data_IF_018560550963
#
_entry.id   IF_018560550963
#
_cell.length_a   1.000
_cell.length_b   1.000
_cell.length_c   1.000
_cell.angle_alpha   90.00
_cell.angle_beta   90.00
_cell.angle_gamma   90.00
#
_symmetry.space_group_name_H-M   'P 1'
#
loop_
_entity.id
_entity.type
_entity.pdbx_description
1 polymer ?
#
# COMPACT_ATOMS: atom_id res chain seq x y z
N UNK A 1 20.99 -17.92 4.14
CA UNK A 1 20.98 -17.77 5.71
C UNK A 1 21.99 -16.68 5.98
N UNK A 2 21.59 -15.59 7.32
CA UNK A 2 21.92 -14.58 7.05
C UNK A 2 23.05 -14.71 8.30
N UNK A 3 24.43 -15.48 8.12
CA UNK A 3 25.36 -15.41 8.81
C UNK A 3 26.30 -14.25 8.45
N UNK A 4 26.92 -13.56 9.66
CA UNK A 4 27.78 -12.12 8.98
C UNK A 4 26.87 -10.99 9.44
N UNK A 5 25.56 -11.33 9.15
CA UNK A 5 24.91 -10.04 8.87
C UNK A 5 24.41 -9.45 10.35
N UNK A 6 24.24 -7.95 10.33
CA UNK A 6 24.16 -7.10 11.51
C UNK A 6 23.50 -6.22 11.36
N UNK A 7 22.60 -6.11 12.28
CA UNK A 7 21.05 -6.01 12.19
C UNK A 7 20.73 -4.71 13.49
N UNK A 8 20.59 -3.03 13.26
CA UNK A 8 20.13 -2.58 14.94
C UNK A 8 18.58 -2.59 14.76
N UNK A 9 18.07 -2.60 15.42
CA UNK A 9 16.51 -2.42 16.54
C UNK A 9 16.84 -0.85 17.31
N UNK A 10 15.93 0.04 16.61
CA UNK A 10 16.07 1.31 17.46
C UNK A 10 14.74 0.80 18.51
N UNK A 11 15.19 1.28 19.53
CA UNK A 11 13.87 0.95 20.94
C UNK A 11 14.40 2.18 21.88
N UNK A 12 13.39 2.65 21.88
CA UNK A 12 12.57 3.80 23.27
C UNK A 12 11.41 3.14 24.01
N UNK A 13 11.17 3.70 25.34
CA UNK A 13 10.25 3.83 26.27
C UNK A 13 9.50 3.70 25.72
N UNK A 14 8.06 2.83 25.68
CA UNK A 14 6.93 2.15 25.14
C UNK A 14 7.00 1.42 24.14
N UNK A 15 8.13 1.15 23.57
CA UNK A 15 8.63 0.31 22.20
C UNK A 15 7.39 -0.69 22.27
N UNK A 16 7.02 -0.97 21.28
CA UNK A 16 5.70 -2.38 21.21
C UNK A 16 6.82 -3.81 21.16
N UNK A 17 6.27 -4.59 22.73
CA UNK A 17 6.79 -5.77 22.68
C UNK A 17 6.91 -6.59 21.69
N UNK A 18 5.69 -7.18 21.04
CA UNK A 18 5.99 -8.13 19.87
C UNK A 18 7.10 -7.50 18.53
N UNK A 19 6.91 -5.90 18.12
CA UNK A 19 7.42 -5.45 17.01
C UNK A 19 9.00 -5.29 17.63
N UNK A 20 9.13 -5.64 18.56
CA UNK A 20 11.03 -5.04 18.75
C UNK A 20 11.42 -7.11 19.47
N UNK A 21 10.37 -7.72 19.21
CA UNK A 21 11.29 -9.18 20.10
C UNK A 21 10.88 -10.46 19.06
N UNK A 22 10.49 -10.42 18.03
CA UNK A 22 9.59 -10.77 17.10
C UNK A 22 10.65 -10.69 15.83
N UNK A 23 10.79 -9.73 15.58
CA UNK A 23 12.11 -9.98 14.20
C UNK A 23 12.90 -10.11 14.58
N UNK A 24 13.51 -9.62 16.03
CA UNK A 24 14.72 -9.32 16.39
C UNK A 24 15.01 -11.29 16.67
N UNK A 25 14.43 -11.99 17.54
CA UNK A 25 14.51 -13.52 17.53
C UNK A 25 14.48 -14.44 15.86
N UNK A 26 13.73 -13.99 15.13
CA UNK A 26 13.80 -14.73 14.16
C UNK A 26 15.06 -14.05 12.74
N UNK A 27 15.39 -12.92 13.21
CA UNK A 27 16.55 -12.59 12.62
C UNK A 27 17.54 -13.97 13.00
N UNK A 28 17.91 -13.51 14.32
CA UNK A 28 18.60 -14.52 15.11
C UNK A 28 19.24 -15.62 15.01
N UNK A 29 17.67 -16.59 14.78
CA UNK A 29 17.43 -17.63 14.47
C UNK A 29 18.18 -17.95 13.37
N UNK A 30 18.00 -16.97 12.20
CA UNK A 30 18.75 -17.04 10.48
C UNK A 30 20.42 -17.24 10.93
N UNK A 31 21.00 -16.85 11.92
CA UNK A 31 22.32 -16.17 12.27
C UNK A 31 22.84 -14.81 12.16
N UNK A 32 22.21 -14.08 11.86
CA UNK A 32 21.91 -12.51 12.25
C UNK A 32 22.62 -12.32 13.50
N UNK A 33 23.59 -11.32 13.52
CA UNK A 33 24.38 -10.65 14.90
C UNK A 33 22.78 -9.21 15.33
N UNK A 34 21.97 -9.26 15.99
CA UNK A 34 21.08 -8.36 16.18
C UNK A 34 21.10 -7.18 17.33
N UNK A 35 21.33 -6.41 17.50
CA UNK A 35 21.49 -5.37 18.21
C UNK A 35 20.53 -4.47 18.56
N UNK A 36 19.88 -4.11 19.96
CA UNK A 36 19.29 -3.47 20.47
C UNK A 36 19.97 -2.04 20.79
N UNK A 37 19.43 -0.99 20.51
CA UNK A 37 20.05 -0.23 19.71
C UNK A 37 19.02 1.49 21.05
N UNK A 38 19.35 1.64 21.90
CA UNK A 38 18.68 2.91 22.64
C UNK A 38 18.95 4.04 22.74
N UNK A 39 18.04 5.12 22.86
CA UNK A 39 18.76 6.79 23.34
C UNK A 39 19.90 6.93 24.35
N UNK A 40 19.85 6.16 25.30
CA UNK A 40 20.87 5.72 26.47
C UNK A 40 20.73 4.22 26.97
N UNK A 41 21.44 3.93 28.09
CA UNK A 41 21.12 2.44 28.65
C UNK A 41 20.36 1.72 29.15
N UNK A 42 19.38 2.88 29.48
CA UNK A 42 18.51 2.56 30.15
C UNK A 42 17.39 1.40 30.18
N UNK A 43 17.02 0.49 31.18
CA UNK A 43 16.45 -0.28 31.05
C UNK A 43 15.03 -0.30 30.90
N UNK A 44 14.46 -0.67 29.39
CA UNK A 44 13.03 -0.11 28.89
C UNK A 44 11.92 -1.22 29.26
N UNK A 45 10.80 -0.90 29.24
CA UNK A 45 9.47 -1.95 29.35
C UNK A 45 8.80 -1.61 28.50
N UNK A 46 8.46 -2.21 27.24
CA UNK A 46 7.31 -2.77 26.41
C UNK A 46 6.07 -1.65 26.88
N UNK A 47 5.40 -1.28 25.72
CA UNK A 47 4.24 -0.45 26.20
C UNK A 47 2.94 -1.61 26.74
N UNK A 48 2.91 -2.62 26.14
CA UNK A 48 1.93 -3.57 27.23
C UNK A 48 2.88 -4.34 28.49
N UNK A 49 4.47 -4.07 28.93
CA UNK A 49 4.45 -4.87 30.47
C UNK A 49 4.99 -6.27 30.27
N UNK A 50 4.92 -6.43 28.94
CA UNK A 50 5.18 -8.26 28.69
C UNK A 50 6.68 -8.09 28.53
N UNK A 51 7.23 -7.52 28.38
CA UNK A 51 8.68 -7.81 28.21
C UNK A 51 9.70 -6.20 28.34
N UNK A 52 10.74 -6.45 29.08
CA UNK A 52 11.36 -5.36 29.34
C UNK A 52 12.91 -6.06 28.69
N UNK A 53 13.56 -4.88 28.10
CA UNK A 53 14.82 -5.07 26.69
C UNK A 53 15.60 -3.93 27.73
N UNK A 54 17.27 -4.27 27.86
CA UNK A 54 18.12 -3.43 28.26
C UNK A 54 18.95 -3.30 26.88
N UNK A 55 18.67 -1.91 26.46
CA UNK A 55 20.02 -1.83 24.72
C UNK A 55 21.57 -2.42 24.99
N UNK A 56 21.78 -3.12 23.78
CA UNK A 56 23.16 -3.55 23.55
C UNK A 56 24.11 -2.18 23.72
N UNK A 57 23.85 -0.87 22.82
CA UNK A 57 24.44 -0.19 22.74
C UNK A 57 23.51 1.02 22.70
N UNK A 58 24.06 2.26 22.70
CA UNK A 58 23.61 3.27 22.88
C UNK A 58 23.72 4.10 21.63
N UNK A 59 22.47 4.85 20.79
CA UNK A 59 22.87 5.22 19.44
C UNK A 59 23.99 6.24 18.89
N UNK A 60 24.54 7.30 20.36
CA UNK A 60 26.05 7.84 20.59
C UNK A 60 27.35 7.02 20.45
N UNK A 61 27.09 5.53 20.48
CA UNK A 61 27.90 4.73 20.51
C UNK A 61 28.06 3.74 18.93
N UNK A 62 27.55 4.12 18.05
CA UNK A 62 26.96 3.37 16.71
C UNK A 62 26.80 4.18 15.69
N UNK A 63 27.64 3.79 14.51
CA UNK A 63 27.79 4.06 13.19
C UNK A 63 26.71 3.13 11.99
N UNK A 64 25.92 4.13 11.34
CA UNK A 64 25.30 3.69 10.27
C UNK A 64 25.54 2.30 9.94
N UNK A 65 26.94 2.88 9.31
CA UNK A 65 27.68 2.13 8.56
C UNK A 65 28.28 0.47 9.30
N UNK A 66 28.19 0.64 10.03
CA UNK A 66 28.00 -0.72 11.18
C UNK A 66 27.41 -2.15 10.91
N UNK A 67 26.23 -1.79 10.45
CA UNK A 67 25.33 -2.66 10.02
C UNK A 67 24.41 -2.53 8.61
N UNK A 68 24.55 -4.27 8.48
CA UNK A 68 23.55 -4.10 7.42
C UNK A 68 22.32 -4.29 7.10
N UNK A 69 21.61 -3.43 7.86
CA UNK A 69 20.06 -3.01 8.25
C UNK A 69 19.42 -2.61 9.72
N UNK A 70 18.78 -1.84 9.57
CA UNK A 70 17.92 -1.00 10.83
C UNK A 70 16.40 -1.89 10.08
N UNK A 71 15.70 -2.29 11.68
CA UNK A 71 14.58 -1.76 12.21
C UNK A 71 14.00 -0.67 13.01
N UNK A 72 13.06 -0.27 12.80
CA UNK A 72 12.34 0.54 13.58
C UNK A 72 11.05 -0.23 14.07
N UNK A 73 10.48 -0.62 14.89
CA UNK A 73 9.70 -0.93 15.66
C UNK A 73 8.53 0.86 16.19
N UNK A 74 7.42 0.30 15.84
CA UNK A 74 6.22 1.00 16.94
C UNK A 74 6.07 1.14 18.09
N UNK A 75 5.05 1.38 18.60
CA UNK A 75 4.58 1.71 20.19
C UNK A 75 4.61 3.21 20.09
N UNK A 76 5.09 3.24 21.56
CA UNK A 76 5.32 4.83 21.79
C UNK A 76 6.99 5.15 21.47
N UNK A 77 7.82 4.30 21.55
CA UNK A 77 8.79 4.51 21.10
C UNK A 77 9.12 5.66 20.48
N UNK A 78 8.96 5.72 18.96
CA UNK A 78 8.82 6.60 17.86
C UNK A 78 8.72 8.05 18.04
N UNK A 79 7.62 8.53 18.70
CA UNK A 79 7.68 9.90 19.23
C UNK A 79 8.55 9.97 20.40
N UNK A 80 9.46 8.86 20.76
CA UNK A 80 11.19 9.96 21.82
C UNK A 80 12.10 9.80 20.81
N UNK A 81 12.37 8.48 19.79
CA UNK A 81 12.92 8.54 18.78
C UNK A 81 13.02 10.15 17.73
N UNK A 82 12.00 9.92 17.63
CA UNK A 82 11.97 11.32 16.23
C UNK A 82 12.54 12.63 16.75
N UNK A 83 12.28 12.74 17.56
CA UNK A 83 12.97 13.78 18.79
C UNK A 83 14.22 13.94 18.92
N UNK A 84 14.62 13.24 18.77
CA UNK A 84 15.91 12.44 19.11
C UNK A 84 17.20 13.08 18.24
N UNK A 85 17.76 14.07 17.89
CA UNK A 85 18.73 14.21 16.86
C UNK A 85 20.04 13.60 16.58
N UNK A 86 20.60 12.83 17.28
CA UNK A 86 21.31 11.92 17.36
C UNK A 86 21.09 10.56 16.21
N UNK A 87 19.99 10.55 17.14
CA UNK A 87 18.51 8.97 16.10
C UNK A 87 17.96 9.06 14.77
N UNK A 88 18.04 10.69 14.55
CA UNK A 88 17.49 11.43 13.04
C UNK A 88 18.72 11.55 12.58
N UNK A 89 19.83 11.23 12.85
CA UNK A 89 21.15 11.69 11.89
C UNK A 89 21.71 10.39 11.50
N UNK A 90 21.57 9.39 12.82
CA UNK A 90 21.62 7.73 12.52
C UNK A 90 20.55 7.27 11.45
N UNK A 91 19.46 7.66 11.31
CA UNK A 91 18.67 6.74 10.07
C UNK A 91 19.20 7.45 9.07
N UNK A 92 19.13 8.99 8.64
CA UNK A 92 19.39 9.73 7.93
C UNK A 92 20.68 8.88 7.24
N UNK A 93 22.08 9.13 8.01
CA UNK A 93 23.08 8.16 7.42
C UNK A 93 23.19 6.79 7.21
N UNK A 94 22.39 6.39 7.98
CA UNK A 94 21.71 5.08 7.23
C UNK A 94 20.79 4.76 5.82
N UNK A 95 19.90 5.89 5.42
CA UNK A 95 19.33 5.90 4.49
C UNK A 95 20.37 5.83 3.62
N UNK A 96 21.28 6.46 3.78
CA UNK A 96 22.15 7.09 1.97
C UNK A 96 23.25 5.54 1.86
N UNK A 97 22.56 4.71 2.75
CA UNK A 97 23.46 3.34 2.15
C UNK A 97 23.15 2.48 1.80
N UNK A 98 21.53 2.68 0.86
CA UNK A 98 20.73 1.81 0.06
C UNK A 98 20.60 0.86 0.77
N UNK A 99 20.63 0.40 2.50
CA UNK A 99 20.94 -1.04 2.97
C UNK A 99 19.32 -1.01 3.20
N UNK A 100 18.78 -2.89 3.65
CA UNK A 100 17.35 -2.34 4.02
C UNK A 100 16.93 -1.79 5.39
N UNK A 101 16.08 -0.60 5.53
CA UNK A 101 15.39 -0.29 6.44
C UNK A 101 13.84 -0.91 6.71
N UNK A 102 13.45 -1.08 7.94
CA UNK A 102 12.22 -1.17 8.11
C UNK A 102 11.91 -0.58 9.09
N UNK A 103 10.49 -0.27 9.18
CA UNK A 103 9.30 0.58 9.84
C UNK A 103 8.11 -0.29 10.47
N UNK A 104 7.99 -0.64 10.71
CA UNK A 104 6.72 -1.57 11.74
C UNK A 104 5.67 -0.47 11.98
N UNK A 105 4.15 -0.59 12.28
CA UNK A 105 3.09 0.61 12.88
C UNK A 105 3.50 1.89 12.90
N UNK A 106 3.50 2.30 13.94
CA UNK A 106 4.22 4.02 14.27
C UNK A 106 5.75 4.29 13.91
N UNK A 107 6.69 3.55 13.63
CA UNK A 107 7.98 3.46 12.95
C UNK A 107 8.63 4.52 11.70
N UNK A 108 7.26 4.60 11.08
CA UNK A 108 7.68 5.70 10.03
C UNK A 108 7.41 6.90 10.46
N UNK A 109 7.10 7.84 11.89
CA UNK A 109 7.26 8.70 12.28
C UNK A 109 8.36 8.99 12.54
N UNK A 110 9.39 8.26 12.87
CA UNK A 110 10.50 8.54 12.75
C UNK A 110 11.06 8.89 11.24
N UNK A 111 11.03 8.26 10.39
CA UNK A 111 11.48 8.65 9.07
C UNK A 111 10.42 10.12 8.37
N UNK A 112 9.17 10.49 8.93
CA UNK A 112 8.91 11.78 8.88
C UNK A 112 9.42 12.72 9.38
N UNK A 113 9.78 12.33 10.38
CA UNK A 113 10.94 13.85 10.62
C UNK A 113 11.93 13.91 10.58
N UNK A 114 13.14 12.54 9.98
CA UNK A 114 14.50 12.48 8.57
C UNK A 114 13.90 13.36 7.89
N UNK A 115 13.36 13.57 7.50
CA UNK A 115 12.78 13.79 6.18
C UNK A 115 12.69 12.81 4.69
N UNK A 116 12.59 11.94 4.98
CA UNK A 116 12.74 10.82 4.64
C UNK A 116 11.68 10.00 3.30
N UNK A 117 10.80 10.81 3.26
CA UNK A 117 9.14 9.86 2.77
C UNK A 117 8.85 10.67 1.85
N UNK A 118 9.21 11.81 0.98
CA UNK A 118 8.34 12.27 0.19
C UNK A 118 8.50 11.43 -1.06
N UNK A 119 7.65 11.20 -1.53
CA UNK A 119 7.66 10.79 -3.10
C UNK A 119 7.76 8.54 -2.52
N UNK A 120 7.99 8.60 -1.37
CA UNK A 120 8.19 6.87 -1.04
C UNK A 120 6.80 6.29 -0.91
N UNK A 121 6.68 5.47 -1.22
CA UNK A 121 4.95 4.13 -1.03
C UNK A 121 5.84 3.33 -0.12
N UNK A 122 4.46 3.28 0.96
CA UNK A 122 4.82 2.62 2.31
C UNK A 122 3.18 2.21 2.63
N UNK A 123 2.88 1.02 3.62
CA UNK A 123 1.94 1.21 4.63
C UNK A 123 2.46 1.42 6.29
N UNK A 124 2.15 1.87 7.03
CA UNK A 124 1.98 2.04 8.51
C UNK A 124 0.51 1.87 9.18
N UNK A 125 0.81 1.87 10.50
CA UNK A 125 -0.39 1.79 11.43
C UNK A 125 -1.32 2.79 10.93
N UNK A 126 -2.95 2.13 10.55
CA UNK A 126 -3.54 3.38 9.96
C UNK A 126 -3.79 4.63 11.01
N UNK A 127 -3.80 4.97 11.90
CA UNK A 127 -3.78 6.01 12.77
C UNK A 127 -2.56 7.20 12.30
N UNK A 128 -1.56 6.88 11.95
CA UNK A 128 -0.48 8.07 11.00
C UNK A 128 -0.61 7.70 9.58
N UNK A 129 -1.73 7.12 8.90
CA UNK A 129 -1.78 7.65 7.48
C UNK A 129 -1.68 8.86 7.46
N UNK A 130 -3.04 9.70 7.56
CA UNK A 130 -2.47 11.41 7.46
C UNK A 130 -1.13 11.76 7.58
N UNK A 131 -0.52 11.15 8.84
CA UNK A 131 0.58 12.28 8.79
C UNK A 131 2.06 11.87 7.72
N UNK A 132 2.07 10.25 7.69
CA UNK A 132 2.84 10.19 5.88
C UNK A 132 2.06 10.84 4.67
N UNK A 133 0.92 10.88 4.42
CA UNK A 133 0.23 11.56 3.10
C UNK A 133 0.68 12.81 3.56
N UNK A 134 0.80 13.59 4.23
CA UNK A 134 0.88 14.50 4.25
C UNK A 134 2.11 15.25 3.95
N UNK A 135 3.24 14.53 4.21
CA UNK A 135 4.47 14.78 4.16
C UNK A 135 5.07 14.13 2.22
N UNK A 136 3.97 13.52 1.84
CA UNK A 136 4.28 13.53 0.58
C UNK A 136 4.48 11.60 0.10
N UNK A 137 4.45 11.38 0.56
CA UNK A 137 4.39 9.75 0.54
C UNK A 137 3.07 9.09 0.27
N UNK A 138 3.06 7.96 -0.42
CA UNK A 138 2.07 7.31 -1.09
C UNK A 138 1.68 6.30 0.13
N UNK A 139 0.33 6.11 0.26
CA UNK A 139 0.29 5.22 1.71
C UNK A 139 -0.82 4.07 1.06
N UNK A 140 -0.15 2.91 1.53
CA UNK A 140 -1.48 1.73 0.54
C UNK A 140 -1.37 0.83 2.27
N UNK A 141 -2.36 0.54 1.90
CA UNK A 141 -3.25 -0.36 3.16
C UNK A 141 -2.92 -2.13 2.86
N UNK A 142 -1.48 -2.82 2.82
CA UNK A 142 -1.17 -4.03 2.93
C UNK A 142 -0.20 -4.56 3.90
N UNK A 143 -0.38 -5.80 4.34
CA UNK A 143 0.66 -6.51 5.34
C UNK A 143 1.93 -5.78 4.88
N UNK A 144 2.29 -6.03 3.50
CA UNK A 144 4.03 -5.54 3.91
C UNK A 144 4.37 -4.49 2.89
N UNK A 145 4.77 -3.56 2.79
CA UNK A 145 5.49 -2.65 1.66
C UNK A 145 6.45 -2.24 1.27
N UNK A 146 7.14 -2.26 0.31
CA UNK A 146 8.52 -2.46 -0.10
C UNK A 146 8.61 -1.42 -1.21
N UNK A 147 9.61 -0.36 -0.99
CA UNK A 147 10.23 0.68 -1.70
C UNK A 147 11.05 1.05 -1.62
N UNK A 148 12.21 0.36 -2.97
CA UNK A 148 13.52 0.58 -2.67
C UNK A 148 14.28 -0.41 -1.51
N UNK A 149 14.68 0.48 -0.57
CA UNK A 149 15.35 -0.41 0.20
C UNK A 149 14.15 -0.18 2.10
N UNK A 150 13.43 0.62 1.82
CA UNK A 150 12.61 0.91 2.82
C UNK A 150 11.27 -0.46 2.75
N UNK A 151 11.02 -1.61 3.85
CA UNK A 151 9.63 -2.08 4.75
C UNK A 151 9.26 -1.82 5.29
N UNK A 152 7.88 -1.58 5.16
CA UNK A 152 6.90 -1.50 5.83
C UNK A 152 6.13 -2.39 6.20
N UNK A 153 5.13 -2.32 7.53
CA UNK A 153 4.24 -3.29 8.04
C UNK A 153 3.10 -2.34 8.55
N UNK A 154 2.08 -2.90 9.49
CA UNK A 154 0.90 -2.41 9.58
C UNK A 154 1.17 -2.36 11.37
N UNK A 155 1.08 -3.70 11.44
CA UNK A 155 0.33 -4.01 12.91
C UNK A 155 1.27 -5.19 13.11
N UNK A 156 1.07 -5.61 14.28
CA UNK A 156 2.00 -6.97 14.94
C UNK A 156 1.41 -8.58 14.40
N UNK A 157 0.07 -8.39 13.28
CA UNK A 157 -0.35 -9.62 12.76
C UNK A 157 0.62 -9.84 11.38
N UNK A 158 0.91 -8.84 10.82
CA UNK A 158 1.87 -8.50 9.57
C UNK A 158 2.99 -8.89 9.96
N UNK A 159 3.80 -9.18 11.31
CA UNK A 159 5.33 -9.21 11.42
C UNK A 159 5.82 -11.21 10.72
N UNK A 160 5.47 -11.36 10.65
CA UNK A 160 5.67 -13.02 9.59
C UNK A 160 5.97 -12.47 8.51
N UNK A 161 5.46 -12.01 7.60
CA UNK A 161 5.03 -11.38 6.32
C UNK A 161 6.70 -10.48 6.36
N UNK A 162 6.28 -9.47 7.19
CA UNK A 162 7.54 -8.28 7.37
C UNK A 162 8.99 -8.96 7.32
N UNK A 163 8.88 -10.04 8.13
CA UNK A 163 9.93 -10.82 9.10
C UNK A 163 10.59 -11.53 7.76
N UNK A 164 10.37 -12.53 6.68
CA UNK A 164 10.41 -13.08 5.71
C UNK A 164 11.13 -11.98 4.37
N UNK A 165 10.13 -10.63 4.01
CA UNK A 165 10.87 -9.61 3.20
C UNK A 165 12.02 -9.00 3.51
N UNK A 166 12.48 -8.78 5.02
CA UNK A 166 13.06 -7.84 6.01
C UNK A 166 14.47 -9.37 5.40
N UNK A 167 14.61 -10.22 6.08
CA UNK A 167 15.38 -11.73 5.90
C UNK A 167 15.66 -11.82 4.53
N UNK A 168 14.96 -11.40 3.67
CA UNK A 168 15.23 -11.46 2.15
C UNK A 168 16.00 -10.81 1.68
N UNK A 169 15.82 -9.16 1.86
CA UNK A 169 16.41 -7.77 1.41
C UNK A 169 17.78 -8.07 2.48
N UNK A 170 17.84 -8.24 3.70
CA UNK A 170 18.89 -8.59 3.93
C UNK A 170 20.30 -9.37 3.70
N UNK A 171 19.56 -10.88 3.15
CA UNK A 171 20.37 -11.55 2.81
C UNK A 171 21.16 -11.25 1.10
N UNK A 172 20.76 -9.96 0.79
CA UNK A 172 21.03 -9.85 -0.70
C UNK A 172 20.67 -10.46 -1.67
N UNK A 173 19.28 -11.48 -1.56
CA UNK A 173 18.48 -11.72 -2.21
C UNK A 173 18.06 -10.41 -2.43
N UNK A 174 17.94 -10.01 -3.72
CA UNK A 174 17.76 -8.12 -4.44
C UNK A 174 15.74 -9.13 -3.95
N UNK A 175 15.38 -8.24 -3.00
CA UNK A 175 14.20 -7.92 -3.11
C UNK A 175 13.99 -6.66 -3.66
N UNK A 176 14.35 -6.89 -4.44
CA UNK A 176 14.39 -5.87 -6.02
C UNK A 176 13.02 -6.44 -6.38
N UNK A 177 11.88 -5.09 -6.60
CA UNK A 177 10.97 -5.30 -7.53
C UNK A 177 10.93 -6.34 -8.40
N UNK A 178 11.77 -7.77 -8.18
CA UNK A 178 12.17 -8.60 -9.33
C UNK A 178 11.23 -9.50 -8.29
N UNK A 179 10.79 -9.58 -7.24
CA UNK A 179 9.30 -10.25 -6.96
C UNK A 179 8.56 -10.09 -7.85
N UNK A 180 8.61 -10.21 -8.97
CA UNK A 180 7.79 -9.86 -9.88
C UNK A 180 7.77 -8.29 -9.98
N UNK A 181 8.34 -7.41 -11.22
CA UNK A 181 8.33 -6.87 -11.93
C UNK A 181 7.25 -7.54 -12.58
N UNK A 182 5.27 -7.47 -12.21
CA UNK A 182 4.66 -7.78 -12.90
C UNK A 182 4.91 -7.90 -14.25
N UNK A 183 5.25 -8.33 -15.36
CA UNK A 183 5.82 -8.57 -16.35
C UNK A 183 4.55 -7.56 -16.98
N UNK A 184 4.75 -6.50 -17.99
CA UNK A 184 3.53 -5.66 -18.51
C UNK A 184 2.68 -6.28 -18.73
N UNK A 185 2.52 -7.65 -18.85
CA UNK A 185 1.34 -8.90 -19.34
C UNK A 185 0.88 -9.25 -17.98
N UNK A 186 1.45 -9.42 -16.66
CA UNK A 186 0.83 -10.23 -15.99
C UNK A 186 0.14 -9.05 -15.01
N UNK A 187 0.56 -7.43 -15.43
CA UNK A 187 -0.13 -6.32 -14.54
C UNK A 187 -1.52 -6.23 -15.76
N UNK A 188 -1.43 -6.77 -16.96
CA UNK A 188 -2.37 -6.41 -17.25
C UNK A 188 -2.99 -7.36 -17.29
N UNK A 189 -3.12 -9.08 -16.70
CA UNK A 189 -4.09 -9.99 -16.20
C UNK A 189 -5.21 -9.54 -15.23
N UNK A 190 -4.37 -9.27 -14.62
CA UNK A 190 -4.34 -8.11 -12.76
C UNK A 190 -5.47 -7.28 -13.28
N UNK A 191 -5.13 -6.62 -14.08
CA UNK A 191 -6.18 -5.59 -14.28
C UNK A 191 -7.17 -5.91 -15.41
N UNK A 192 -7.71 -6.66 -16.04
CA UNK A 192 -8.36 -7.40 -16.43
C UNK A 192 -9.39 -8.29 -15.35
N UNK A 193 -8.46 -8.82 -14.00
CA UNK A 193 -9.39 -9.65 -13.14
C UNK A 193 -10.00 -8.16 -12.66
N UNK A 194 -9.59 -7.37 -12.18
CA UNK A 194 -10.25 -5.67 -11.58
C UNK A 194 -11.31 -6.03 -12.32
N UNK A 195 -11.30 -5.41 -13.21
CA UNK A 195 -12.84 -5.02 -14.26
C UNK A 195 -13.81 -6.00 -14.51
N UNK A 196 -13.54 -7.16 -14.31
CA UNK A 196 -14.19 -8.19 -14.33
C UNK A 196 -15.07 -8.48 -12.93
N UNK A 197 -14.35 -8.08 -11.93
CA UNK A 197 -14.90 -8.00 -10.22
C UNK A 197 -15.54 -6.85 -9.97
N UNK A 198 -15.15 -5.52 -10.68
CA UNK A 198 -15.62 -4.38 -10.67
C UNK A 198 -16.77 -4.79 -11.11
N UNK A 199 -17.27 -5.07 -12.87
CA UNK A 199 -18.18 -5.17 -13.52
C UNK A 199 -19.44 -6.12 -12.53
N UNK A 200 -18.92 -7.45 -12.01
CA UNK A 200 -19.53 -8.09 -11.51
C UNK A 200 -20.55 -7.72 -10.00
N UNK A 201 -19.57 -6.96 -9.39
CA UNK A 201 -20.35 -5.95 -8.50
C UNK A 201 -21.18 -4.78 -8.86
N UNK A 202 -20.70 -4.20 -9.66
CA UNK A 202 -21.96 -3.56 -10.00
C UNK A 202 -23.26 -3.92 -10.34
N UNK A 203 -22.72 -5.02 -11.16
CA UNK A 203 -24.32 -5.55 -11.69
C UNK A 203 -24.53 -6.07 -10.13
N UNK A 204 -23.94 -6.90 -9.47
CA UNK A 204 -24.86 -6.91 -8.21
C UNK A 204 -25.73 -6.12 -7.26
N UNK A 205 -24.89 -5.19 -7.23
CA UNK A 205 -25.57 -3.92 -6.46
C UNK A 205 -26.79 -3.52 -7.73
N UNK A 206 -26.70 -3.43 -8.74
CA UNK A 206 -27.63 -2.89 -9.40
C UNK A 206 -28.81 -3.72 -9.26
N UNK A 207 -28.68 -4.75 -8.65
CA UNK A 207 -30.12 -5.80 -8.16
C UNK A 207 -30.40 -5.77 -6.98
N UNK A 208 -29.81 -5.62 -5.86
CA UNK A 208 -29.42 -5.64 -4.52
C UNK A 208 -30.37 -4.24 -3.86
N UNK A 209 -29.83 -3.00 -4.98
CA UNK A 209 -30.02 -1.70 -3.72
C UNK A 209 -31.47 -1.39 -4.36
N UNK A 210 -32.43 -0.68 -3.75
CA UNK A 210 -33.64 -0.23 -3.66
C UNK A 210 -34.14 0.85 -4.55
N UNK A 211 -33.04 1.77 -4.69
CA UNK A 211 -33.30 2.92 -4.92
C UNK A 211 -32.85 3.18 -6.49
N UNK A 212 -34.05 3.73 -6.65
CA UNK A 212 -33.71 3.73 -8.78
C UNK A 212 -32.59 4.30 -9.08
N UNK A 213 -32.19 5.77 -8.41
CA UNK A 213 -31.29 6.69 -9.10
C UNK A 213 -30.40 5.92 -8.77
N UNK A 214 -29.49 5.51 -7.47
CA UNK A 214 -28.51 4.23 -7.05
C UNK A 214 -28.33 3.54 -8.20
N UNK A 215 -29.39 2.50 -8.40
CA UNK A 215 -29.76 1.43 -9.01
C UNK A 215 -29.28 1.62 -10.22
N UNK A 216 -29.88 2.44 -11.11
CA UNK A 216 -29.58 2.89 -12.23
C UNK A 216 -28.05 3.41 -12.34
N UNK A 217 -27.48 3.92 -11.58
CA UNK A 217 -25.79 4.26 -11.61
C UNK A 217 -24.78 3.05 -11.23
N UNK A 218 -25.49 1.84 -10.80
CA UNK A 218 -24.86 0.64 -10.51
C UNK A 218 -25.07 -0.03 -12.08
N UNK A 219 -26.33 0.14 -12.03
CA UNK A 219 -26.11 -0.42 -14.05
C UNK A 219 -25.18 0.23 -14.89
N UNK A 220 -24.84 1.46 -14.87
CA UNK A 220 -24.24 2.34 -15.98
C UNK A 220 -22.64 1.92 -15.99
N UNK A 221 -22.49 1.65 -14.51
CA UNK A 221 -20.68 1.32 -14.20
C UNK A 221 -20.62 0.02 -14.21
N UNK A 222 -21.78 -1.07 -13.86
CA UNK A 222 -21.15 -2.38 -14.51
C UNK A 222 -20.82 -2.47 -16.27
N UNK A 223 -21.66 -1.36 -16.67
CA UNK A 223 -21.44 -1.31 -18.25
C UNK A 223 -19.92 -0.87 -18.90
N UNK A 224 -19.75 0.17 -17.91
CA UNK A 224 -18.38 0.69 -18.12
C UNK A 224 -16.89 -0.65 -17.91
N UNK A 225 -17.63 -0.86 -16.85
CA UNK A 225 -16.81 -2.05 -16.28
C UNK A 225 -16.49 -2.96 -17.76
N UNK A 226 -17.39 -3.30 -18.04
CA UNK A 226 -17.03 -4.57 -19.07
C UNK A 226 -16.61 -3.98 -20.31
N UNK A 227 -16.89 -2.67 -21.00
CA UNK A 227 -15.96 -2.30 -21.77
C UNK A 227 -14.62 -2.27 -21.23
N UNK A 228 -13.59 -2.01 -19.87
CA UNK A 228 -12.99 -1.50 -19.94
C UNK A 228 -12.31 -3.38 -19.79
N UNK A 229 -13.34 -4.25 -19.11
CA UNK A 229 -12.22 -5.66 -19.29
C UNK A 229 -12.10 -5.99 -20.93
N UNK A 230 -13.61 -5.89 -21.84
CA UNK A 230 -13.30 -6.45 -23.22
C UNK A 230 -11.94 -5.53 -23.95
N UNK A 231 -11.75 -4.39 -23.51
CA UNK A 231 -10.58 -3.53 -24.40
C UNK A 231 -9.12 -4.13 -23.51
N UNK A 232 -8.55 -4.80 -22.34
CA UNK A 232 -7.95 -4.96 -21.79
C UNK A 232 -7.49 -6.56 -22.53
N UNK A 233 -8.59 -7.65 -22.71
CA UNK A 233 -8.47 -8.57 -23.22
C UNK A 233 -8.03 -8.79 -24.25
N UNK A 234 -8.61 -7.93 -25.36
CA UNK A 234 -8.08 -7.63 -26.91
C UNK A 234 -6.84 -7.13 -26.62
N UNK A 235 -6.44 -6.03 -25.78
CA UNK A 235 -5.17 -5.88 -26.21
C UNK A 235 -3.87 -6.91 -25.58
N UNK A 236 -4.40 -7.75 -24.66
CA UNK A 236 -3.71 -9.01 -23.98
C UNK A 236 -3.70 -9.85 -25.07
N UNK A 237 -4.46 -10.07 -26.27
CA UNK A 237 -4.88 -11.35 -26.91
C UNK A 237 -4.16 -10.86 -28.09
N UNK A 238 -4.10 -9.54 -28.44
CA UNK A 238 -2.95 -8.99 -29.49
C UNK A 238 -1.69 -8.67 -29.06
N UNK A 239 -1.02 -8.30 -27.42
CA UNK A 239 0.47 -8.50 -26.95
C UNK A 239 1.26 -10.35 -27.04
N UNK A 240 0.26 -10.77 -26.99
CA UNK A 240 0.36 -12.69 -26.73
C UNK A 240 0.02 -13.52 -27.86
N UNK A 241 -0.13 -12.42 -29.16
CA UNK A 241 -0.34 -13.84 -30.25
C UNK A 241 -1.62 -14.15 -30.00
N UNK A 242 -2.67 -14.17 -29.66
CA UNK A 242 -4.14 -14.36 -29.55
C UNK A 242 -4.08 -15.56 -28.13
N UNK A 243 -3.56 -15.35 -27.10
CA UNK A 243 -3.53 -16.11 -26.13
C UNK A 243 -4.55 -15.16 -25.29
N UNK A 244 -5.60 -16.17 -24.60
CA UNK A 244 -6.64 -15.76 -23.37
C UNK A 244 -6.31 -15.71 -22.44
N UNK A 245 -6.25 -14.28 -21.62
CA UNK A 245 -6.24 -13.52 -20.21
C UNK A 245 -6.56 -15.47 -19.33
N UNK A 246 -5.79 -15.02 -17.98
CA UNK A 246 -6.32 -15.71 -17.21
C UNK A 246 -7.09 -14.85 -15.80
N UNK A 247 -8.25 -14.60 -16.06
CA UNK A 247 -9.20 -14.04 -14.92
C UNK A 247 -9.49 -14.56 -13.59
N UNK A 248 -8.74 -14.10 -12.72
CA UNK A 248 -9.33 -14.77 -11.29
C UNK A 248 -9.44 -13.53 -10.36
N UNK A 249 -11.09 -13.52 -10.52
CA UNK A 249 -11.69 -12.40 -9.78
C UNK A 249 -11.82 -12.14 -7.85
N UNK A 250 -11.25 -13.48 -7.52
CA UNK A 250 -10.54 -13.38 -6.29
C UNK A 250 -9.98 -12.83 -5.51
N UNK A 251 -9.18 -12.16 -6.34
CA UNK A 251 -8.03 -11.49 -5.81
C UNK A 251 -7.96 -9.88 -6.07
N UNK A 252 -9.38 -9.53 -6.14
CA UNK A 252 -10.29 -8.76 -6.20
C UNK A 252 -10.72 -8.43 -4.81
N UNK A 253 -10.17 -7.21 -4.28
CA UNK A 253 -10.81 -6.70 -3.18
C UNK A 253 -12.63 -6.63 -3.30
N UNK A 254 -13.17 -6.18 -3.80
CA UNK A 254 -14.15 -6.43 -4.27
C UNK A 254 -15.39 -7.09 -4.08
N UNK A 255 -14.61 -8.52 -4.87
CA UNK A 255 -15.50 -9.72 -4.34
C UNK A 255 -15.26 -10.63 -2.93
N UNK A 256 -14.66 -9.84 -2.21
CA UNK A 256 -14.74 -10.42 -0.75
C UNK A 256 -15.63 -9.86 0.08
N UNK A 257 -16.35 -8.21 -0.30
CA UNK A 257 -17.59 -8.43 0.64
C UNK A 257 -19.06 -8.72 -0.02
N UNK A 258 -19.63 -9.32 1.15
CA UNK A 258 -20.66 -10.37 1.12
C UNK A 258 -21.09 -8.55 0.95
N UNK A 259 -22.22 -7.99 0.40
CA UNK A 259 -22.88 -7.17 0.27
C UNK A 259 -23.70 -7.77 1.22
N UNK A 260 -24.25 -6.92 1.95
CA UNK A 260 -26.18 -7.22 2.38
C UNK A 260 -27.17 -6.76 2.01
N UNK A 261 -28.19 -8.05 1.81
CA UNK A 261 -29.85 -7.73 0.65
C UNK A 261 -30.27 -6.59 1.46
N UNK A 262 -30.43 -6.15 2.78
CA UNK A 262 -30.52 -5.06 2.76
C UNK A 262 -29.95 -3.21 3.15
N UNK A 263 -29.14 -3.38 2.49
CA UNK A 263 -27.92 -2.25 2.29
C UNK A 263 -28.59 -1.32 1.73
N UNK A 264 -28.27 -0.25 2.40
CA UNK A 264 -29.31 1.01 2.39
C UNK A 264 -28.50 1.99 1.17
N UNK A 265 -29.15 2.48 0.80
CA UNK A 265 -28.63 4.04 -0.90
C UNK A 265 -27.36 4.15 -0.57
N UNK A 266 -27.36 4.61 0.94
CA UNK A 266 -26.38 5.20 1.47
C UNK A 266 -24.82 4.83 1.69
N UNK A 267 -24.93 3.43 2.42
CA UNK A 267 -23.79 2.43 2.21
C UNK A 267 -23.21 1.73 1.17
N UNK A 268 -24.45 1.68 0.18
CA UNK A 268 -23.94 1.34 -1.44
C UNK A 268 -23.20 2.43 -1.96
N UNK A 269 -23.47 3.31 -1.85
CA UNK A 269 -22.72 5.14 -2.49
C UNK A 269 -21.48 4.70 -1.88
N UNK A 270 -21.12 4.63 -0.34
CA UNK A 270 -20.27 4.77 0.28
C UNK A 270 -19.06 3.99 -0.31
N UNK A 271 -19.56 2.56 -0.57
CA UNK A 271 -19.08 1.00 -0.83
C UNK A 271 -18.04 1.65 -2.46
N UNK A 272 -19.57 2.06 -3.21
CA UNK A 272 -19.08 2.54 -4.58
C UNK A 272 -17.71 3.64 -4.14
N UNK A 273 -17.86 4.37 -3.48
CA UNK A 273 -16.86 5.68 -3.72
C UNK A 273 -15.44 4.93 -3.06
N UNK A 274 -15.44 3.94 -2.03
CA UNK A 274 -14.32 3.50 -1.60
C UNK A 274 -13.96 1.92 -2.63
N UNK A 275 -14.96 1.58 -3.27
CA UNK A 275 -14.42 0.48 -4.83
C UNK A 275 -13.53 1.23 -5.78
N UNK A 276 -14.18 2.61 -5.87
CA UNK A 276 -13.11 3.83 -7.33
C UNK A 276 -11.71 4.15 -6.71
N UNK A 277 -11.83 4.33 -5.30
CA UNK A 277 -10.42 5.05 -4.85
C UNK A 277 -9.31 3.90 -4.92
N UNK A 278 -10.19 2.57 -4.67
CA UNK A 278 -8.79 1.41 -4.51
C UNK A 278 -8.44 1.21 -6.16
N UNK A 279 -9.54 1.17 -7.09
CA UNK A 279 -9.35 1.04 -8.25
C UNK A 279 -7.85 2.18 -8.81
N UNK A 280 -8.67 3.31 -8.55
CA UNK A 280 -7.85 4.74 -8.84
C UNK A 280 -6.29 4.48 -8.13
N UNK A 281 -6.05 4.00 -7.09
CA UNK A 281 -4.81 3.70 -6.19
C UNK A 281 -3.98 2.91 -7.35
N UNK A 282 -4.83 1.76 -7.22
CA UNK A 282 -3.80 0.60 -8.35
C UNK A 282 -3.76 1.08 -9.36
N UNK A 283 -4.26 1.54 -10.47
CA UNK A 283 -3.89 1.79 -11.40
C UNK A 283 -2.60 3.26 -11.74
N UNK A 284 -2.98 3.80 -11.01
CA UNK A 284 -1.84 4.96 -10.71
C UNK A 284 0.12 4.31 -10.13
N UNK A 285 -0.12 3.28 -9.64
CA UNK A 285 0.75 2.49 -9.23
C UNK A 285 1.25 1.71 -10.48
N UNK A 286 -0.08 0.92 -10.53
CA UNK A 286 0.60 0.15 -11.96
C UNK A 286 1.31 1.28 -12.92
N UNK A 287 1.05 1.99 -13.26
CA UNK A 287 1.36 3.25 -14.37
C UNK A 287 2.73 3.54 -14.13
N UNK A 288 2.97 4.01 -12.41
CA UNK A 288 3.92 4.46 -12.28
C UNK A 288 5.18 3.45 -11.86
N UNK A 289 4.94 2.19 -12.45
CA UNK A 289 5.62 1.03 -12.44
C UNK A 289 6.09 0.72 -13.58
N UNK A 290 5.53 1.10 -14.51
CA UNK A 290 5.13 0.75 -16.01
C UNK A 290 6.53 1.49 -16.63
N UNK A 291 7.47 0.56 -17.63
CA UNK A 291 8.45 1.74 -18.04
C UNK A 291 8.09 1.76 -19.30
N UNK A 292 6.95 2.72 -19.57
CA UNK A 292 6.33 3.66 -20.53
C UNK A 292 5.75 2.53 -21.64
N UNK A 293 5.48 3.56 -23.07
CA UNK A 293 4.66 2.79 -24.02
C UNK A 293 2.86 2.47 -23.54
N UNK A 294 2.38 1.63 -24.62
CA UNK A 294 0.83 1.83 -24.67
C UNK A 294 -0.14 1.17 -23.56
N UNK A 295 1.19 0.24 -22.57
CA UNK A 295 0.41 -0.21 -20.87
C UNK A 295 1.00 1.01 -20.05
N UNK A 296 1.77 1.95 -20.35
CA UNK A 296 1.41 2.66 -18.98
C UNK A 296 0.55 3.71 -19.41
N UNK A 297 0.30 3.86 -20.34
CA UNK A 297 -0.74 5.19 -21.25
C UNK A 297 -2.35 4.90 -20.77
N UNK A 298 -2.38 3.37 -20.90
CA UNK A 298 -3.86 2.65 -20.13
C UNK A 298 -4.14 2.98 -19.21
N UNK A 299 -2.64 2.33 -18.45
CA UNK A 299 -3.10 2.62 -16.87
C UNK A 299 -3.25 3.87 -16.16
N UNK A 300 -2.73 5.46 -17.06
CA UNK A 300 -3.12 6.15 -16.96
C UNK A 300 -3.92 6.65 -17.22
N UNK A 301 -5.17 6.19 -18.33
CA UNK A 301 -6.00 6.68 -18.84
C UNK A 301 -6.89 5.58 -17.69
N UNK A 302 -6.77 4.27 -17.09
CA UNK A 302 -7.79 3.81 -16.47
C UNK A 302 -7.78 4.42 -14.86
N UNK A 303 -6.75 5.27 -14.51
CA UNK A 303 -6.74 6.26 -13.32
C UNK A 303 -7.60 6.99 -13.32
N UNK A 304 -7.42 7.92 -14.47
CA UNK A 304 -8.34 8.76 -14.66
C UNK A 304 -9.74 8.54 -14.63
N UNK A 305 -10.03 7.33 -15.65
CA UNK A 305 -11.49 7.35 -15.33
C UNK A 305 -12.08 6.99 -13.76
N UNK A 306 -11.20 5.80 -13.35
CA UNK A 306 -12.16 5.51 -11.87
C UNK A 306 -12.21 6.74 -11.14
N UNK A 307 -11.41 8.15 -10.99
CA UNK A 307 -11.38 8.96 -10.86
C UNK A 307 -13.10 9.83 -10.98
N UNK A 308 -13.12 10.04 -12.10
CA UNK A 308 -14.73 10.06 -12.73
C UNK A 308 -15.78 9.20 -12.25
N UNK A 309 -15.06 7.70 -12.18
CA UNK A 309 -16.53 7.12 -11.60
C UNK A 309 -16.50 7.50 -9.96
N UNK A 310 -15.43 7.60 -9.38
CA UNK A 310 -15.50 8.25 -8.32
C UNK A 310 -16.59 9.52 -7.55
N UNK A 311 -16.61 10.41 -8.67
CA UNK A 311 -16.85 11.42 -8.88
C UNK A 311 -18.94 11.57 -8.97
N UNK A 312 -18.87 10.41 -9.98
CA UNK A 312 -20.39 10.33 -9.90
C UNK A 312 -20.61 9.79 -8.33
N UNK A 313 -20.41 9.01 -7.98
CA UNK A 313 -20.77 8.89 -6.22
C UNK A 313 -20.60 9.99 -5.12
N UNK A 314 -19.98 11.22 -5.65
CA UNK A 314 -19.86 11.89 -4.59
C UNK A 314 -20.65 12.70 -4.83
N UNK A 315 -21.29 13.41 -5.75
CA UNK A 315 -22.14 14.13 -6.39
C UNK A 315 -23.51 13.64 -5.72
N UNK A 316 -23.66 12.44 -5.66
CA UNK A 316 -25.09 12.22 -5.27
C UNK A 316 -24.94 11.68 -3.40
N UNK A 317 -23.76 11.45 -2.79
CA UNK A 317 -23.52 11.97 -1.75
C UNK A 317 -23.87 13.44 -1.05
N UNK A 318 -23.29 14.26 -1.55
CA UNK A 318 -23.72 15.62 -1.41
C UNK A 318 -25.04 15.94 -1.68
N UNK A 319 -25.91 15.44 -2.83
CA UNK A 319 -27.38 15.62 -2.73
C UNK A 319 -28.12 15.22 -1.73
N UNK A 320 -27.48 13.86 -1.39
CA UNK A 320 -28.17 13.03 -0.15
C UNK A 320 -28.36 14.17 1.66
N UNK A 321 -27.05 14.88 1.52
CA UNK A 321 -26.61 15.97 2.49
C UNK A 321 -27.36 17.30 2.19
N UNK A 322 -28.22 17.23 1.52
CA UNK A 322 -28.79 18.72 1.30
C UNK A 322 -28.49 19.86 0.52
N UNK A 323 -27.37 19.41 -0.32
CA UNK A 323 -27.03 20.37 -1.42
C UNK A 323 -27.79 20.36 -2.24
N UNK A 324 -28.30 21.18 -3.14
CA UNK A 324 -28.93 21.74 -4.36
C UNK A 324 -28.19 21.00 -5.88
N UNK A 325 -28.34 19.71 -6.22
CA UNK A 325 -27.61 19.51 -7.27
C UNK A 325 -28.63 18.49 -7.70
N UNK A 326 -29.33 19.45 -9.03
CA UNK A 326 -29.36 18.69 -10.54
C UNK A 326 -28.80 18.41 -10.82
N UNK A 327 -27.95 17.28 -11.37
CA UNK A 327 -26.87 16.63 -12.41
C UNK A 327 -28.02 16.22 -13.49
N UNK A 328 -27.84 16.98 -14.72
CA UNK A 328 -28.16 16.43 -15.46
C UNK A 328 -27.18 15.56 -16.42
N UNK A 329 -27.30 14.42 -16.90
CA UNK A 329 -26.62 13.39 -17.15
C UNK A 329 -25.88 14.01 -18.33
N UNK A 330 -24.17 14.28 -18.19
CA UNK A 330 -23.44 13.94 -19.99
C UNK A 330 -23.66 12.86 -20.58
N UNK A 331 -24.42 12.93 -21.52
CA UNK A 331 -24.42 11.43 -22.65
C UNK A 331 -22.99 11.15 -23.12
N UNK A 332 -22.27 12.12 -23.06
CA UNK A 332 -21.48 12.44 -24.24
C UNK A 332 -20.06 11.85 -23.32
N UNK A 333 -19.32 10.99 -23.09
CA UNK A 333 -18.03 10.79 -23.17
C UNK A 333 -17.00 11.08 -24.57
N UNK A 334 -16.71 12.26 -24.82
CA UNK A 334 -15.77 12.85 -25.67
C UNK A 334 -14.41 11.85 -25.28
N UNK A 335 -13.91 10.89 -26.12
CA UNK A 335 -12.74 10.48 -26.27
C UNK A 335 -11.67 11.29 -26.19
N UNK A 336 -10.57 11.66 -25.74
CA UNK A 336 -9.70 12.97 -25.83
C UNK A 336 -9.22 12.23 -27.26
N UNK A 337 -8.78 13.57 -28.26
CA UNK A 337 -7.96 13.53 -29.46
C UNK A 337 -6.80 13.06 -29.37
N UNK A 338 -6.67 11.96 -30.33
CA UNK A 338 -5.34 11.21 -30.45
C UNK A 338 -5.27 9.74 -29.62
N UNK A 339 -6.73 9.47 -28.69
CA UNK A 339 -6.59 8.28 -28.01
C UNK A 339 -7.26 6.95 -28.78
N UNK A 340 -7.77 7.73 -30.01
CA UNK A 340 -8.31 6.77 -30.76
C UNK A 340 -7.33 5.50 -31.52
N UNK A 341 -6.11 5.58 -31.97
CA UNK A 341 -5.19 4.42 -32.06
C UNK A 341 -4.83 3.82 -30.89
N UNK A 342 -5.70 4.09 -29.62
CA UNK A 342 -5.51 2.88 -28.16
C UNK A 342 -6.49 2.07 -28.24
N UNK A 343 -7.36 1.61 -28.97
CA UNK A 343 -8.58 1.58 -28.82
C UNK A 343 -8.73 0.43 -30.29
#
# INVERSE_FOLDING_TARGET
>A
MLKGKKVAILIGPQFHDEESTLPRDYLQQRGARVHLIGLDKTKLTGKYGRVSLEPDKTIAAVRAEDYDGVIIPGGGAPERIRIHEPALQFVKDFWQTGRPLGAICHGPQVLISAGLLRGVTLTCFIGIRDDVQNVGATFLDQQVCIDGQLITSRTPDDLPAFNEAFAKALAGDVVSDEEKELSALDALELAISREKGAQDFYAEMSTIVKEESVKNKFSYLAAIEEGHFLHLSDLYKQLTNGRTPTVDVRQNELGKHRVSPDITAKEAVDLGIWAEEKAYEFYRHAAAKSKGGKIKEMFEYLAAEELEHKRLFLVDKAAAQGGRGHFQWATHFDIPPGMDDLW
#
